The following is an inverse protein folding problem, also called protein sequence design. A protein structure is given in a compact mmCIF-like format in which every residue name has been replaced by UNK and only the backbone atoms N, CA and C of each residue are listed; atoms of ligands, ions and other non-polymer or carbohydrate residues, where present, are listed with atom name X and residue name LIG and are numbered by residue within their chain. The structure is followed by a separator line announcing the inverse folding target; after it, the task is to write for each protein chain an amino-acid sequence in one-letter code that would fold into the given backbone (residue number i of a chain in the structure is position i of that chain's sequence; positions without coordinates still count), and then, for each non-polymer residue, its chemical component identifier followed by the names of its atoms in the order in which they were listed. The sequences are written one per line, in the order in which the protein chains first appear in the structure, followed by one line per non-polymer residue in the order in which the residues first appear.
data_IF_759626157555
#
_entry.id   IF_759626157555
#
_cell.length_a   1.000
_cell.length_b   1.000
_cell.length_c   1.000
_cell.angle_alpha   90.00
_cell.angle_beta   90.00
_cell.angle_gamma   90.00
#
_symmetry.space_group_name_H-M   'P 1'
#
loop_
_entity.id
_entity.type
_entity.pdbx_description
1 polymer ?
#
# COMPACT_ATOMS: atom_id res chain seq x y z
N UNK A 1 -0.96 6.62 -18.05
CA UNK A 1 -1.70 6.07 -17.58
C UNK A 1 -1.44 4.59 -17.22
N UNK A 2 -0.76 3.83 -16.40
CA UNK A 2 -0.26 2.17 -16.29
C UNK A 2 -1.48 1.57 -15.13
N UNK A 3 -2.44 0.52 -15.23
CA UNK A 3 -3.23 -0.08 -14.82
C UNK A 3 -2.83 -1.67 -15.15
N UNK A 4 -2.67 -2.05 -13.74
CA UNK A 4 -2.30 -3.05 -13.41
C UNK A 4 -3.59 -4.50 -12.32
N UNK A 5 -3.66 -5.45 -13.00
CA UNK A 5 -4.48 -6.56 -12.92
C UNK A 5 -3.91 -7.28 -11.99
N UNK A 6 -5.06 -8.45 -11.51
CA UNK A 6 -5.10 -9.80 -10.90
C UNK A 6 -4.51 -10.26 -9.51
N UNK A 7 -3.09 -9.74 -9.29
CA UNK A 7 -2.19 -10.29 -8.32
C UNK A 7 -1.41 -8.81 -7.73
N UNK A 8 -1.37 -7.85 -7.88
CA UNK A 8 -0.76 -6.56 -7.72
C UNK A 8 0.27 -6.69 -6.66
N UNK A 9 1.52 -6.78 -6.48
CA UNK A 9 2.44 -6.84 -5.56
C UNK A 9 3.44 -5.42 -5.50
N UNK A 10 3.13 -4.38 -5.22
CA UNK A 10 4.35 -3.52 -4.41
C UNK A 10 5.27 -3.70 -3.55
N UNK A 11 6.17 -3.93 -3.71
CA UNK A 11 7.47 -4.11 -3.05
C UNK A 11 8.15 -3.29 -2.65
N UNK A 12 8.42 -2.85 -1.40
CA UNK A 12 9.45 -1.99 -0.96
C UNK A 12 10.64 -2.06 -1.03
N UNK A 13 11.88 -1.06 -1.59
CA UNK A 13 13.31 -1.74 -2.04
C UNK A 13 14.23 -1.19 -1.58
N UNK A 14 13.69 -0.04 0.18
CA UNK A 14 14.34 0.60 1.10
C UNK A 14 14.34 0.15 2.24
N UNK A 15 15.04 -0.43 2.86
CA UNK A 15 15.61 -1.07 4.06
C UNK A 15 14.80 -0.26 5.02
N UNK A 16 14.76 0.70 5.78
CA UNK A 16 14.21 1.89 6.36
C UNK A 16 12.50 1.85 6.18
N UNK A 17 11.87 1.19 5.23
CA UNK A 17 10.72 1.83 4.85
C UNK A 17 9.65 1.67 5.74
N UNK A 18 8.23 2.36 5.85
CA UNK A 18 7.56 2.38 6.90
C UNK A 18 6.58 1.17 6.30
N UNK A 19 6.47 0.70 5.13
CA UNK A 19 6.16 -0.67 4.52
C UNK A 19 6.56 -1.55 3.93
N UNK A 20 7.01 -2.73 4.16
CA UNK A 20 7.24 -3.98 3.18
C UNK A 20 6.36 -4.01 1.69
N UNK A 21 5.06 -4.36 1.89
CA UNK A 21 4.62 -4.84 0.84
C UNK A 21 2.98 -4.46 1.21
N UNK A 22 2.43 -4.07 -0.22
CA UNK A 22 1.63 -3.51 -0.63
C UNK A 22 0.73 -4.57 -1.60
N UNK A 23 0.13 -4.80 -1.46
CA UNK A 23 -1.45 -6.33 -2.41
C UNK A 23 -2.62 -5.80 -2.47
N UNK A 24 -2.87 -5.76 -3.68
CA UNK A 24 -4.68 -4.99 -3.84
C UNK A 24 -4.44 -6.35 -5.48
N UNK A 25 -5.90 -6.13 -5.70
CA UNK A 25 -5.92 -7.14 -7.12
C UNK A 25 -6.11 -6.01 -8.37
N UNK A 26 -6.22 -4.72 -7.93
CA UNK A 26 -6.18 -3.71 -9.35
C UNK A 26 -5.41 -2.12 -8.55
N UNK A 27 -4.23 -1.93 -9.61
CA UNK A 27 -3.74 -0.73 -9.03
C UNK A 27 -3.87 0.50 -10.44
N UNK A 28 -4.38 1.39 -10.33
CA UNK A 28 -3.86 2.57 -11.10
C UNK A 28 -2.59 3.59 -11.01
N UNK A 29 -2.13 4.01 -11.78
CA UNK A 29 -0.40 4.57 -11.42
C UNK A 29 -0.36 5.73 -12.59
N UNK A 30 -0.40 7.18 -11.92
CA UNK A 30 0.10 8.16 -13.33
C UNK A 30 1.50 8.39 -13.14
N UNK A 31 2.33 7.58 -14.55
CA UNK A 31 3.54 7.78 -14.32
C UNK A 31 4.01 9.49 -14.25
N UNK A 32 3.34 10.11 -14.51
CA UNK A 32 4.14 11.53 -14.41
C UNK A 32 4.34 12.31 -12.92
N UNK A 33 3.09 12.22 -12.64
CA UNK A 33 2.78 13.12 -11.26
C UNK A 33 3.19 11.47 -10.14
N UNK A 34 3.42 10.56 -10.63
CA UNK A 34 3.48 9.12 -10.04
C UNK A 34 2.46 8.82 -8.75
N UNK A 35 1.36 9.48 -8.81
CA UNK A 35 0.11 8.85 -7.93
C UNK A 35 -0.20 7.89 -8.26
N UNK A 36 -0.65 6.98 -7.25
CA UNK A 36 -1.13 5.87 -7.67
C UNK A 36 -2.51 5.89 -6.48
N UNK A 37 -3.80 4.45 -6.84
CA UNK A 37 -4.41 4.35 -6.33
C UNK A 37 -4.88 3.10 -6.07
N UNK A 38 -5.70 2.69 -5.87
CA UNK A 38 -6.96 1.33 -5.86
C UNK A 38 -8.11 1.49 -5.57
N UNK A 39 -9.43 1.06 -5.87
CA UNK A 39 -10.28 1.69 -5.41
C UNK A 39 -11.10 0.07 -5.38
N UNK A 40 -10.07 -0.70 -4.48
CA UNK A 40 -10.23 -2.68 -4.41
C UNK A 40 -9.90 -2.21 -3.18
N UNK A 41 -9.84 -3.60 -2.70
CA UNK A 41 -9.06 -4.23 -1.01
C UNK A 41 -8.02 -3.62 -0.94
N UNK A 42 -7.39 -3.21 -0.05
CA UNK A 42 -5.72 -3.20 -0.23
C UNK A 42 -5.34 -3.71 1.09
N UNK A 43 -4.54 -4.63 1.07
CA UNK A 43 -3.58 -4.72 1.97
C UNK A 43 -2.07 -4.32 2.59
N UNK A 44 -1.65 -3.15 3.00
CA UNK A 44 -0.28 -2.90 3.83
C UNK A 44 -0.04 -3.48 5.00
N UNK A 45 1.14 -4.07 4.41
CA UNK A 45 2.23 -5.06 5.32
C UNK A 45 3.49 -4.16 5.65
N UNK A 46 3.69 -3.80 7.24
CA UNK A 46 4.85 -3.59 7.37
C UNK A 46 5.75 -4.31 8.68
N UNK A 47 6.70 -3.95 8.98
CA UNK A 47 7.38 -4.35 9.91
C UNK A 47 7.05 -5.31 10.90
N UNK A 48 6.13 -4.33 11.84
CA UNK A 48 5.78 -4.31 12.93
C UNK A 48 3.95 -4.30 12.56
N UNK A 49 3.25 -4.35 11.51
CA UNK A 49 1.75 -4.10 11.21
C UNK A 49 1.38 -4.46 9.79
N UNK A 50 0.01 -4.89 10.00
CA UNK A 50 -0.54 -4.99 8.75
C UNK A 50 -1.88 -4.58 9.27
N UNK A 51 -2.12 -3.81 8.35
CA UNK A 51 -3.36 -2.95 7.44
C UNK A 51 -4.29 -3.26 6.36
N UNK A 52 -5.45 -3.53 6.45
CA UNK A 52 -6.48 -3.76 5.86
C UNK A 52 -7.36 -2.10 5.54
N UNK A 53 -7.62 -2.47 4.24
CA UNK A 53 -8.46 -0.62 3.96
C UNK A 53 -9.35 -1.74 2.39
N UNK A 54 -10.51 -0.84 2.04
CA UNK A 54 -11.34 -1.31 1.13
C UNK A 54 -10.53 -0.44 -0.14
N UNK A 55 -10.32 0.89 0.08
CA UNK A 55 -9.39 1.68 -1.20
C UNK A 55 -8.10 2.59 -0.73
N UNK A 56 -7.33 2.83 -1.45
CA UNK A 56 -6.75 3.73 -0.93
C UNK A 56 -5.99 4.57 -1.72
N UNK A 57 -5.17 5.64 -1.16
CA UNK A 57 -4.64 6.41 -2.44
C UNK A 57 -2.49 6.41 -1.94
N UNK A 58 -2.10 7.32 -3.01
CA UNK A 58 -0.52 7.44 -2.18
C UNK A 58 0.09 8.27 -3.57
N UNK A 59 1.42 8.34 -3.12
CA UNK A 59 2.49 9.22 -4.53
C UNK A 59 3.96 8.53 -4.11
N UNK A 60 4.11 7.91 -5.09
CA UNK A 60 5.56 7.61 -4.85
C UNK A 60 6.86 8.43 -4.80
N UNK A 61 6.78 9.68 -5.09
CA UNK A 61 7.59 10.80 -4.69
C UNK A 61 7.57 10.92 -3.50
N UNK A 62 6.65 11.07 -2.75
CA UNK A 62 6.36 11.86 -1.52
C UNK A 62 6.35 10.38 -0.41
N UNK A 63 6.90 9.05 -0.74
CA UNK A 63 6.33 8.20 0.03
C UNK A 63 5.20 8.00 0.51
N UNK A 64 4.22 8.18 0.22
CA UNK A 64 2.93 8.25 0.83
C UNK A 64 2.48 7.19 0.61
N UNK A 65 1.13 6.56 1.63
CA UNK A 65 -0.02 5.63 1.12
C UNK A 65 -0.91 6.21 2.58
N UNK A 66 -2.05 6.10 1.70
CA UNK A 66 -3.54 6.37 2.51
C UNK A 66 -4.68 5.83 2.28
N UNK A 67 -4.82 4.53 3.09
CA UNK A 67 -5.98 3.84 3.24
C UNK A 67 -7.00 4.14 3.81
N UNK A 68 -8.42 3.99 3.02
CA UNK A 68 -9.97 4.33 3.25
C UNK A 68 -10.68 3.78 3.08
N UNK A 69 -12.18 3.61 3.84
CA UNK A 69 -12.81 2.77 3.82
C UNK A 69 -12.53 1.72 4.85
N UNK A 70 -13.43 1.86 6.03
CA UNK A 70 -13.44 0.43 6.83
C UNK A 70 -11.88 -0.11 6.94
N UNK A 71 -11.02 1.01 7.85
CA UNK A 71 -9.45 0.59 7.85
C UNK A 71 -9.41 -0.22 9.23
N UNK A 72 -8.42 -1.30 9.00
CA UNK A 72 -8.75 -1.96 9.92
C UNK A 72 -6.79 -2.42 10.29
N UNK A 73 -6.31 -2.23 11.45
CA UNK A 73 -5.50 -2.86 11.44
C UNK A 73 -4.50 -3.39 12.41
N UNK A 74 -4.06 -4.64 12.55
CA UNK A 74 -3.35 -5.35 13.70
C UNK A 74 -1.58 -4.78 13.96
N UNK A 75 -1.28 -4.96 14.89
CA UNK A 75 -0.21 -4.30 15.58
C UNK A 75 0.83 -5.36 16.18
N UNK A 76 2.15 -5.88 15.67
CA UNK A 76 2.67 -6.62 16.78
C UNK A 76 3.02 -5.95 17.71
N UNK A 77 3.40 -6.32 18.87
CA UNK A 77 4.17 -5.52 19.88
C UNK A 77 6.02 -6.25 19.81
N UNK A 78 6.86 -5.68 19.85
CA UNK A 78 8.08 -6.48 19.79
C UNK A 78 8.21 -6.57 21.86
N UNK A 79 7.97 -8.16 22.07
CA UNK A 79 8.66 -8.34 23.21
C UNK A 79 9.42 -7.89 23.62
N UNK A 80 9.83 -7.34 24.30
CA UNK A 80 11.01 -6.71 25.36
C UNK A 80 12.18 -7.41 25.29
#
# INVERSE_FOLDING_TARGET
MLTLYDDVLAKNLLPDSGFDTLTTSEMSIQLKSRDFWADKPVELRGPQFETHGQAMKGNFADHSAELYNQVQGRYETLTP
#
